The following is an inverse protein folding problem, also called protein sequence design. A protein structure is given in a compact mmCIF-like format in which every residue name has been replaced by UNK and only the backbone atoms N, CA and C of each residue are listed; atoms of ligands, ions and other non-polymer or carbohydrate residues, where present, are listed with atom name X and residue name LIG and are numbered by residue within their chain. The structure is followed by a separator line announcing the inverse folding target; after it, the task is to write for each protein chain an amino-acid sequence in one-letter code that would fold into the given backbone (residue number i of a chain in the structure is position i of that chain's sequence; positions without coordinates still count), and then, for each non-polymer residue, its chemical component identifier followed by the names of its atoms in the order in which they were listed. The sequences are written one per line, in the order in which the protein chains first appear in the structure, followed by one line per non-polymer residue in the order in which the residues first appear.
data_IF_642808244549
#
_entry.id   IF_642808244549
#
_cell.length_a   1.000
_cell.length_b   1.000
_cell.length_c   1.000
_cell.angle_alpha   90.00
_cell.angle_beta   90.00
_cell.angle_gamma   90.00
#
_symmetry.space_group_name_H-M   'P 1'
#
loop_
_entity.id
_entity.type
_entity.pdbx_description
1 polymer ?
#
# COMPACT_ATOMS: atom_id res chain seq x y z
N UNK A 1 -4.27 79.30 9.30
CA UNK A 1 -3.48 78.49 9.99
C UNK A 1 -3.82 77.24 9.54
N UNK A 2 -3.64 76.33 8.48
CA UNK A 2 -4.78 75.08 8.25
C UNK A 2 -3.76 73.83 9.07
N UNK A 3 -4.04 73.39 10.04
CA UNK A 3 -3.26 72.19 10.55
C UNK A 3 -4.21 71.01 9.55
N UNK A 4 -3.09 70.85 8.82
CA UNK A 4 -2.52 69.33 8.33
C UNK A 4 -2.51 67.86 9.43
N UNK A 5 -3.74 67.51 9.86
CA UNK A 5 -3.57 66.27 10.69
C UNK A 5 -2.54 65.50 9.37
N UNK A 6 -1.61 64.58 10.09
CA UNK A 6 -0.92 63.52 9.84
C UNK A 6 -2.01 62.18 9.89
N UNK A 7 -2.23 61.97 8.63
CA UNK A 7 -2.61 61.24 8.14
C UNK A 7 -1.85 59.35 8.91
N UNK A 8 -2.61 58.46 9.90
CA UNK A 8 -2.73 57.58 10.34
C UNK A 8 -2.08 56.52 9.19
N UNK A 9 -0.79 55.88 9.53
CA UNK A 9 -0.20 55.13 8.52
C UNK A 9 -1.13 53.89 8.60
N UNK A 10 -2.10 53.60 7.50
CA UNK A 10 -2.96 52.06 7.26
C UNK A 10 -2.47 50.87 7.88
N UNK A 11 -3.74 50.35 8.08
CA UNK A 11 -3.07 49.21 8.90
C UNK A 11 -2.22 48.06 7.91
N UNK A 12 -2.49 48.57 6.76
CA UNK A 12 -2.16 47.82 5.82
C UNK A 12 -0.36 48.04 5.54
N UNK A 13 -0.24 49.04 6.18
CA UNK A 13 1.77 49.15 6.09
C UNK A 13 2.20 48.59 7.51
N UNK A 14 1.38 48.26 8.38
CA UNK A 14 2.13 47.33 9.59
C UNK A 14 1.91 46.36 9.59
N UNK A 15 1.58 45.34 8.80
CA UNK A 15 1.80 44.17 8.37
C UNK A 15 2.42 43.82 7.20
N UNK A 16 2.89 44.94 6.55
CA UNK A 16 3.79 44.79 5.23
C UNK A 16 5.48 43.61 5.82
N UNK A 17 5.92 43.68 7.30
CA UNK A 17 7.37 42.90 7.30
C UNK A 17 6.74 41.51 7.90
N UNK A 18 5.49 41.41 7.83
CA UNK A 18 5.15 40.30 8.22
C UNK A 18 4.57 39.20 7.02
N UNK A 19 4.63 40.07 5.89
CA UNK A 19 4.02 39.32 4.60
C UNK A 19 5.17 37.71 3.94
N UNK A 20 6.04 37.90 4.40
CA UNK A 20 6.99 36.99 4.06
C UNK A 20 7.04 35.47 5.09
N UNK A 21 6.21 35.62 6.15
CA UNK A 21 6.30 34.41 7.43
C UNK A 21 4.63 34.13 6.87
N UNK A 22 3.69 34.89 6.42
CA UNK A 22 2.56 34.05 6.04
C UNK A 22 2.54 33.61 4.49
N UNK A 23 3.48 33.83 3.29
CA UNK A 23 3.72 33.12 2.74
C UNK A 23 4.43 31.89 3.10
N UNK A 24 5.18 32.23 3.97
CA UNK A 24 6.21 30.25 4.18
C UNK A 24 4.88 29.45 5.09
N UNK A 25 4.05 30.07 5.59
CA UNK A 25 3.24 29.16 6.20
C UNK A 25 2.23 29.13 5.43
N UNK A 26 1.60 29.65 4.52
CA UNK A 26 0.93 29.18 3.47
C UNK A 26 1.63 28.04 2.42
N UNK A 27 2.66 28.12 2.23
CA UNK A 27 3.62 26.72 1.78
C UNK A 27 3.27 25.85 1.79
N UNK A 28 4.22 25.62 3.63
CA UNK A 28 3.92 24.88 4.48
C UNK A 28 2.29 23.79 4.77
N UNK A 29 0.93 24.86 4.76
CA UNK A 29 -0.03 24.09 4.60
C UNK A 29 -0.26 23.31 3.46
N UNK A 30 -0.14 24.37 2.38
CA UNK A 30 -0.62 23.60 1.10
C UNK A 30 0.58 21.97 0.67
N UNK A 31 1.94 22.46 1.17
CA UNK A 31 2.50 20.85 1.18
C UNK A 31 2.00 19.86 1.92
N UNK A 32 1.73 20.15 2.99
CA UNK A 32 1.11 19.12 3.75
C UNK A 32 -0.27 18.74 3.26
N UNK A 33 -1.20 19.44 3.04
CA UNK A 33 -2.80 19.03 2.21
C UNK A 33 -2.32 17.79 1.21
N UNK A 34 -1.38 18.68 0.25
CA UNK A 34 -0.94 17.46 -1.21
C UNK A 34 -0.05 16.22 -0.95
N UNK A 35 0.39 16.52 0.27
CA UNK A 35 0.96 14.87 1.36
C UNK A 35 0.20 14.11 1.65
N UNK A 36 -0.56 15.24 2.48
CA UNK A 36 -1.86 14.35 3.08
C UNK A 36 -2.89 13.54 2.05
N UNK A 37 -3.01 14.41 0.67
CA UNK A 37 -4.13 14.17 0.05
C UNK A 37 -3.34 12.86 -0.87
N UNK A 38 -2.51 12.96 -1.33
CA UNK A 38 -1.51 11.75 -2.19
C UNK A 38 -1.59 10.30 -0.98
N UNK A 39 -1.31 10.38 -0.12
CA UNK A 39 -1.48 9.12 0.95
C UNK A 39 -2.87 8.46 1.18
N UNK A 40 -4.04 9.60 1.22
CA UNK A 40 -5.15 8.86 1.19
C UNK A 40 -5.65 8.49 -0.11
N UNK A 41 -5.19 9.16 -1.02
CA UNK A 41 -5.18 8.83 -2.06
C UNK A 41 -4.79 6.98 -2.97
N UNK A 42 -3.47 7.05 -2.09
CA UNK A 42 -3.00 5.71 -2.45
C UNK A 42 -3.41 4.13 -1.27
N UNK A 43 -3.48 5.02 -0.14
CA UNK A 43 -4.78 4.22 0.71
C UNK A 43 -5.94 3.47 0.04
N UNK A 44 -7.02 4.59 -0.79
CA UNK A 44 -7.72 3.77 -1.27
C UNK A 44 -7.71 2.88 -2.27
N UNK A 45 -6.65 3.58 -3.09
CA UNK A 45 -6.24 2.73 -4.24
C UNK A 45 -5.86 1.26 -3.40
N UNK A 46 -5.11 1.17 -3.00
CA UNK A 46 -4.55 -0.09 -1.87
C UNK A 46 -5.89 -1.12 -1.51
N UNK A 47 -7.04 -0.50 -0.73
CA UNK A 47 -8.01 -1.25 -0.28
C UNK A 47 -8.63 -1.43 -1.52
N UNK A 48 -9.13 -0.95 -2.64
CA UNK A 48 -10.02 -1.31 -3.60
C UNK A 48 -9.05 -2.61 -4.51
N UNK A 49 -7.95 -2.50 -4.57
CA UNK A 49 -6.98 -3.80 -4.90
C UNK A 49 -7.41 -4.84 -4.05
N UNK A 50 -7.45 -4.77 -2.85
CA UNK A 50 -7.70 -5.67 -1.73
C UNK A 50 -9.14 -6.30 -1.62
N UNK A 51 -10.02 -5.69 -2.00
CA UNK A 51 -11.52 -5.36 -2.26
C UNK A 51 -11.49 -6.75 -3.22
N UNK A 52 -11.09 -5.95 -4.74
CA UNK A 52 -10.73 -6.38 -5.90
C UNK A 52 -10.04 -8.67 -5.86
N UNK A 53 -9.12 -8.58 -4.27
CA UNK A 53 -8.47 -9.78 -4.75
C UNK A 53 -10.09 -10.36 -3.95
N UNK A 54 -10.41 -10.34 -3.27
CA UNK A 54 -11.59 -11.03 -2.43
C UNK A 54 -12.19 -11.49 -3.01
N UNK A 55 -12.94 -10.37 -4.04
CA UNK A 55 -14.77 -10.92 -4.91
C UNK A 55 -14.37 -11.24 -6.22
N UNK A 56 -13.16 -11.36 -6.40
CA UNK A 56 -12.91 -11.43 -8.10
C UNK A 56 -12.58 -12.99 -8.56
N UNK A 57 -12.34 -13.45 -9.97
CA UNK A 57 -12.15 -14.78 -9.75
C UNK A 57 -11.05 -15.71 -9.24
N UNK A 58 -11.38 -17.00 -8.35
CA UNK A 58 -10.77 -17.12 -7.77
C UNK A 58 -9.22 -17.65 -7.59
N UNK A 59 -8.79 -18.53 -8.98
CA UNK A 59 -7.65 -18.71 -9.36
C UNK A 59 -6.72 -17.61 -9.87
N UNK A 60 -7.25 -16.38 -10.54
CA UNK A 60 -6.42 -15.35 -10.70
C UNK A 60 -6.47 -14.88 -9.45
N UNK A 61 -7.19 -14.46 -8.93
CA UNK A 61 -6.42 -13.56 -7.20
C UNK A 61 -6.08 -14.67 -6.40
N UNK A 62 -5.91 -15.54 -6.38
CA UNK A 62 -5.07 -16.59 -5.90
C UNK A 62 -3.67 -16.21 -5.94
N UNK A 63 -3.03 -16.70 -7.52
CA UNK A 63 -1.93 -15.95 -8.21
C UNK A 63 -1.74 -14.65 -7.91
N UNK A 64 -2.76 -13.66 -7.92
CA UNK A 64 -2.01 -12.51 -7.30
C UNK A 64 -2.25 -12.16 -5.67
N UNK A 65 -2.77 -12.65 -5.15
CA UNK A 65 -2.42 -12.78 -3.39
C UNK A 65 -1.51 -13.36 -3.47
N UNK A 66 -0.83 -14.76 -3.90
CA UNK A 66 0.64 -14.96 -3.40
C UNK A 66 1.85 -13.95 -4.02
N UNK A 67 1.38 -13.66 -5.09
CA UNK A 67 2.61 -12.83 -5.83
C UNK A 67 2.50 -11.44 -4.45
N UNK A 68 1.71 -11.03 -4.42
CA UNK A 68 1.57 -9.91 -3.19
C UNK A 68 2.32 -10.49 -1.81
N UNK A 69 2.14 -11.71 -1.26
CA UNK A 69 2.59 -12.31 -0.25
C UNK A 69 4.26 -12.47 -0.59
N UNK A 70 4.64 -12.40 -1.82
CA UNK A 70 5.84 -13.09 -1.86
C UNK A 70 6.81 -11.19 -1.32
N UNK A 71 6.51 -10.32 -2.22
CA UNK A 71 6.61 -8.77 -2.25
C UNK A 71 6.43 -7.64 -1.04
N UNK A 72 5.63 -8.30 -0.09
CA UNK A 72 5.53 -8.41 0.94
C UNK A 72 6.84 -8.90 2.12
N UNK A 73 6.65 -10.04 2.21
CA UNK A 73 7.52 -10.74 2.53
C UNK A 73 9.13 -10.19 2.27
N UNK A 74 9.50 -10.09 1.33
CA UNK A 74 10.48 -9.39 0.70
C UNK A 74 10.78 -7.95 1.54
N UNK A 75 9.57 -7.40 1.50
CA UNK A 75 10.31 -6.19 2.00
C UNK A 75 10.89 -6.25 3.75
N UNK A 76 10.42 -6.88 4.04
CA UNK A 76 11.09 -7.79 5.98
C UNK A 76 12.50 -8.59 5.47
N UNK A 77 12.79 -8.53 4.51
CA UNK A 77 14.13 -9.47 4.14
C UNK A 77 13.50 -11.18 4.46
N UNK A 78 12.32 -11.38 3.96
CA UNK A 78 12.07 -12.98 3.85
C UNK A 78 12.11 -12.88 2.53
N UNK A 79 13.22 -13.16 1.44
CA UNK A 79 13.00 -13.66 0.02
C UNK A 79 13.44 -15.53 0.19
N UNK A 80 12.54 -16.13 -0.83
CA UNK A 80 13.13 -17.11 -1.13
C UNK A 80 14.79 -18.08 -1.16
N UNK A 81 14.93 -18.56 -0.53
CA UNK A 81 16.62 -19.16 -1.14
C UNK A 81 16.57 -19.76 -2.61
N UNK A 82 17.83 -19.50 -2.71
CA UNK A 82 18.40 -20.33 -3.92
C UNK A 82 18.18 -22.01 -3.49
N UNK A 83 17.53 -22.67 -3.92
CA UNK A 83 17.08 -23.57 -3.76
C UNK A 83 16.37 -24.31 -2.77
N UNK A 84 15.75 -23.17 -1.95
CA UNK A 84 15.27 -23.26 -0.95
C UNK A 84 13.71 -24.21 -0.98
N UNK A 85 13.49 -24.89 -0.42
CA UNK A 85 12.19 -25.86 -0.78
C UNK A 85 10.74 -24.92 -0.13
N UNK A 86 9.54 -25.19 -0.97
CA UNK A 86 8.59 -23.84 -0.76
C UNK A 86 8.05 -23.42 0.62
N UNK A 87 8.07 -25.12 1.09
CA UNK A 87 7.74 -25.42 2.52
C UNK A 87 8.65 -24.99 3.78
N UNK A 88 10.04 -25.05 3.40
CA UNK A 88 10.92 -24.04 4.37
C UNK A 88 10.97 -22.61 4.26
N UNK A 89 10.39 -22.09 3.03
CA UNK A 89 10.29 -20.71 3.29
C UNK A 89 9.26 -20.27 3.84
N UNK A 90 8.32 -20.72 3.71
CA UNK A 90 6.58 -20.84 3.78
C UNK A 90 6.86 -20.75 5.65
N UNK A 91 7.53 -21.25 5.77
CA UNK A 91 7.70 -21.75 7.99
C UNK A 91 8.28 -20.49 8.49
N UNK A 92 9.62 -20.19 7.68
CA UNK A 92 10.23 -18.79 8.23
C UNK A 92 9.15 -17.80 7.94
N UNK A 93 8.42 -17.61 7.01
CA UNK A 93 7.21 -16.42 6.90
C UNK A 93 6.06 -16.49 7.92
N UNK A 94 5.90 -17.86 8.24
CA UNK A 94 5.13 -18.10 9.23
C UNK A 94 5.29 -18.13 10.57
N UNK A 95 7.02 -17.64 10.92
CA UNK A 95 8.08 -17.47 11.84
C UNK A 95 7.65 -16.20 12.02
N UNK A 96 7.73 -15.43 10.85
CA UNK A 96 7.73 -14.24 11.09
C UNK A 96 6.98 -13.43 11.25
N UNK A 97 5.21 -13.61 10.33
CA UNK A 97 4.59 -12.59 10.53
C UNK A 97 3.41 -13.41 11.41
N UNK A 98 3.51 -14.81 11.95
CA UNK A 98 1.98 -15.15 12.72
C UNK A 98 1.45 -16.18 11.55
N UNK A 99 1.69 -15.95 10.41
CA UNK A 99 0.40 -16.47 9.51
C UNK A 99 0.81 -18.13 9.48
N UNK A 100 -0.03 -18.79 8.69
CA UNK A 100 -0.20 -20.40 8.52
C UNK A 100 -0.03 -20.50 6.95
N UNK A 101 1.32 -20.49 5.77
CA UNK A 101 1.15 -20.82 4.31
C UNK A 101 1.69 -21.89 4.37
N UNK A 102 2.34 -22.33 5.39
CA UNK A 102 2.98 -23.87 5.57
C UNK A 102 1.25 -24.83 5.39
N UNK A 103 0.32 -24.09 5.73
CA UNK A 103 -0.98 -24.50 5.59
C UNK A 103 -1.63 -25.07 4.30
N UNK A 104 -1.43 -24.11 3.34
CA UNK A 104 -1.31 -23.51 2.07
C UNK A 104 -0.29 -24.21 0.76
N UNK A 105 0.77 -24.96 1.17
CA UNK A 105 1.28 -24.94 0.09
C UNK A 105 0.97 -26.21 -0.47
N UNK A 106 0.10 -27.09 -0.49
CA UNK A 106 -1.31 -27.77 -1.39
C UNK A 106 -1.27 -27.20 -2.54
N UNK A 107 -2.02 -25.85 -2.06
CA UNK A 107 -2.96 -24.96 -2.76
C UNK A 107 -1.66 -24.08 -4.14
N UNK A 108 -0.91 -24.01 -3.42
CA UNK A 108 0.14 -23.78 -4.16
C UNK A 108 0.93 -24.53 -4.98
N UNK A 109 1.06 -25.67 -4.67
CA UNK A 109 1.45 -26.82 -5.74
C UNK A 109 0.58 -26.83 -6.87
N UNK A 110 -1.27 -26.78 -6.30
CA UNK A 110 -2.17 -27.09 -7.51
C UNK A 110 -2.12 -25.44 -8.53
N UNK A 111 -1.89 -24.89 -8.05
CA UNK A 111 -1.71 -23.29 -8.56
C UNK A 111 -0.65 -23.74 -9.73
N UNK A 112 0.75 -24.05 -9.34
CA UNK A 112 2.21 -24.18 -10.09
C UNK A 112 2.15 -25.13 -11.06
N UNK A 113 1.34 -26.30 -10.95
CA UNK A 113 0.62 -27.90 -11.99
C UNK A 113 0.21 -27.15 -12.65
N UNK A 114 -1.00 -26.40 -12.59
CA UNK A 114 -2.10 -25.76 -13.32
C UNK A 114 -3.16 -26.88 -13.38
N UNK A 115 -3.57 -27.54 -13.08
CA UNK A 115 -4.51 -29.18 -13.24
C UNK A 115 -5.51 -29.34 -12.20
N UNK A 116 -6.32 -28.13 -11.72
CA UNK A 116 -7.10 -27.77 -10.88
C UNK A 116 -7.57 -25.94 -10.69
N UNK A 117 -8.83 -25.93 -10.68
CA UNK A 117 -9.68 -24.47 -10.36
C UNK A 117 -9.55 -24.83 -8.82
N UNK A 118 -9.72 -23.12 -8.52
CA UNK A 118 -9.23 -22.60 -7.01
C UNK A 118 -10.57 -22.73 -6.88
N UNK A 119 -10.98 -23.01 -5.78
CA UNK A 119 -12.54 -22.95 -4.67
C UNK A 119 -12.41 -21.45 -4.42
N UNK A 120 -13.36 -20.77 -4.20
CA UNK A 120 -13.99 -19.33 -3.10
C UNK A 120 -13.12 -19.41 -1.50
N UNK A 121 -13.65 -20.94 -1.70
CA UNK A 121 -12.97 -21.34 0.11
C UNK A 121 -10.78 -21.16 -0.36
N UNK A 122 -10.58 -21.99 -0.85
CA UNK A 122 -8.94 -22.24 -1.04
C UNK A 122 -8.58 -20.49 -1.18
N UNK A 123 -9.13 -19.45 -2.12
CA UNK A 123 -8.84 -18.14 -2.04
C UNK A 123 -8.96 -17.23 -0.90
N UNK A 124 -10.39 -17.32 -0.46
CA UNK A 124 -10.58 -16.29 0.96
C UNK A 124 -9.41 -17.18 2.31
N UNK A 125 -9.40 -18.20 2.25
CA UNK A 125 -8.07 -18.68 3.17
C UNK A 125 -6.40 -18.65 2.81
N UNK A 126 -6.16 -18.27 1.49
CA UNK A 126 -4.94 -17.83 1.19
C UNK A 126 -5.19 -16.08 1.50
N UNK A 127 -6.36 -15.33 1.09
CA UNK A 127 -6.59 -13.66 1.87
C UNK A 127 -6.50 -13.66 2.87
N UNK A 128 -6.78 -14.70 3.99
CA UNK A 128 -6.56 -14.37 5.32
C UNK A 128 -5.40 -14.46 5.84
N UNK A 129 -4.69 -15.60 4.95
CA UNK A 129 -2.72 -15.31 5.80
C UNK A 129 -2.61 -14.45 4.74
N UNK A 130 -2.85 -13.22 3.55
CA UNK A 130 -2.39 -12.00 3.34
C UNK A 130 -2.93 -11.11 4.46
N UNK A 131 -3.53 -11.10 5.10
CA UNK A 131 -4.61 -9.83 5.71
C UNK A 131 -3.77 -9.96 7.05
N UNK A 132 -2.80 -11.19 7.40
CA UNK A 132 -2.27 -11.51 9.00
C UNK A 132 -0.78 -10.83 8.32
N UNK A 133 -0.36 -10.87 7.48
CA UNK A 133 0.64 -10.38 6.97
C UNK A 133 1.07 -8.78 6.79
N UNK A 134 -0.24 -8.26 6.00
CA UNK A 134 0.07 -7.17 6.09
C UNK A 134 -0.89 -6.10 7.70
N UNK A 135 -1.83 -6.70 8.50
CA UNK A 135 -1.07 -6.40 9.72
C UNK A 135 -0.17 -5.92 10.51
N UNK A 136 0.85 -7.41 10.48
CA UNK A 136 2.06 -7.61 10.82
C UNK A 136 2.81 -6.13 10.06
N UNK A 137 2.50 -6.00 9.07
CA UNK A 137 3.16 -4.70 8.47
C UNK A 137 2.40 -3.38 8.94
N UNK A 138 1.78 -3.18 8.84
CA UNK A 138 0.50 -2.45 9.70
C UNK A 138 0.45 -1.12 8.55
N UNK A 139 -0.18 -1.17 7.31
CA UNK A 139 0.10 -0.40 6.70
C UNK A 139 -1.10 0.61 6.59
N UNK A 140 -2.36 0.49 7.16
CA UNK A 140 -3.44 1.20 7.30
C UNK A 140 -2.90 1.67 9.05
N UNK A 141 -2.59 1.46 9.71
CA UNK A 141 -2.65 2.06 10.98
C UNK A 141 -2.02 3.99 10.22
N UNK A 142 -2.17 4.46 11.25
CA UNK A 142 -1.78 5.86 10.68
C UNK A 142 -0.37 6.40 11.51
N UNK A 143 0.41 6.78 11.03
CA UNK A 143 -0.14 6.84 8.78
C UNK A 143 0.95 5.95 8.27
N UNK A 144 -0.22 5.14 7.45
CA UNK A 144 0.49 3.90 7.09
C UNK A 144 1.61 3.89 6.22
N UNK A 145 2.68 2.58 6.64
CA UNK A 145 3.44 3.01 5.43
C UNK A 145 3.39 2.85 4.01
N UNK A 146 4.12 3.85 3.56
CA UNK A 146 3.84 4.59 2.02
C UNK A 146 4.36 3.34 1.12
N UNK A 147 5.28 2.64 1.76
CA UNK A 147 5.93 1.73 0.87
C UNK A 147 5.18 0.29 0.32
N UNK A 148 4.44 -0.05 1.68
CA UNK A 148 3.37 -1.18 1.87
C UNK A 148 2.46 -1.13 0.98
N UNK A 149 1.73 0.48 0.95
CA UNK A 149 0.55 0.51 0.17
C UNK A 149 1.32 0.89 -1.51
N UNK A 150 2.58 1.11 -2.03
CA UNK A 150 2.67 0.52 -3.41
C UNK A 150 3.16 -0.89 -3.74
N UNK A 151 3.27 -1.08 -2.93
CA UNK A 151 3.71 -2.51 -3.19
C UNK A 151 2.28 -3.50 -3.67
N UNK A 152 1.16 -2.84 -3.00
CA UNK A 152 0.00 -3.52 -2.56
C UNK A 152 -0.79 -2.82 -4.56
N UNK A 153 -0.29 -1.33 -4.72
CA UNK A 153 -0.67 -1.07 -5.93
C UNK A 153 -0.11 -1.31 -7.01
N UNK A 154 0.77 -1.58 -6.77
CA UNK A 154 2.42 -2.20 -7.71
C UNK A 154 2.02 -3.71 -8.32
N UNK A 155 1.58 -4.81 -7.82
CA UNK A 155 1.11 -5.59 -7.74
C UNK A 155 0.35 -5.91 -8.95
N UNK A 156 -1.10 -5.42 -8.75
CA UNK A 156 -2.12 -5.94 -9.79
C UNK A 156 -1.69 -5.31 -11.06
N UNK A 157 -0.93 -4.43 -11.40
CA UNK A 157 -0.55 -3.51 -12.80
C UNK A 157 0.16 -4.18 -13.98
N UNK A 158 1.25 -4.79 -13.31
CA UNK A 158 1.82 -5.65 -13.87
C UNK A 158 1.56 -7.00 -14.81
N UNK A 159 -0.15 -7.29 -14.69
CA UNK A 159 -0.96 -8.42 -14.95
C UNK A 159 -1.94 -7.70 -15.76
N UNK A 160 -1.90 -6.75 -15.88
CA UNK A 160 -2.53 -5.98 -16.96
C UNK A 160 -1.56 -5.25 -18.49
N UNK A 161 -0.35 -5.60 -18.41
CA UNK A 161 0.14 -5.05 -19.20
C UNK A 161 0.74 -6.69 -20.13
N UNK A 162 0.06 -7.74 -19.49
CA UNK A 162 0.49 -9.25 -19.74
C UNK A 162 -0.47 -9.49 -20.78
N UNK A 163 -1.57 -9.26 -20.61
CA UNK A 163 -2.46 -9.67 -21.43
C UNK A 163 -2.78 -8.67 -22.84
N UNK A 164 -2.44 -7.79 -22.90
CA UNK A 164 -1.99 -7.21 -24.48
C UNK A 164 -1.00 -7.65 -25.27
N UNK A 165 -0.89 -8.71 -25.92
CA UNK A 165 -0.02 -9.13 -26.97
C UNK A 165 -0.63 -7.79 -28.07
N UNK A 166 0.40 -7.46 -28.54
CA UNK A 166 0.28 -6.61 -29.85
C UNK A 166 0.22 -7.71 -30.95
#
# INVERSE_FOLDING_TARGET
VSSEEPAEPGTIQRLLPFAPAFVGAALVIVTMIVILSKKRALRKRALNVLENLKSGEPTLCAGQIFKLILALTEEKGCTPGTGELPLNFFRRVDETFGSSLESCTELLEKMEFGSHDISDGERDQLFAELDKIIRTLNPFSTPGNPKILRIICNCTKNDEKSENPC
#
